data_IF_706327135853
#
_entry.id   IF_706327135853
#
_cell.length_a   1.000
_cell.length_b   1.000
_cell.length_c   1.000
_cell.angle_alpha   90.00
_cell.angle_beta   90.00
_cell.angle_gamma   90.00
#
_symmetry.space_group_name_H-M   'P 1'
#
loop_
_entity.id
_entity.type
_entity.pdbx_description
1 polymer ?
#
# COMPACT_ATOMS: atom_id res chain seq x y z
N UNK A 1 38.44 -4.53 36.87
CA UNK A 1 37.55 -3.42 36.90
C UNK A 1 37.35 -3.49 38.25
N UNK A 2 36.85 -2.11 38.49
CA UNK A 2 36.27 -1.72 39.64
C UNK A 2 34.52 -2.27 39.37
N UNK A 3 33.75 -2.64 40.80
CA UNK A 3 32.24 -2.48 40.63
C UNK A 3 31.61 -1.87 40.18
N UNK A 4 31.93 -0.72 40.41
CA UNK A 4 31.45 0.41 39.39
C UNK A 4 31.24 0.43 38.24
N UNK A 5 32.47 -0.15 37.56
CA UNK A 5 32.59 0.09 36.79
C UNK A 5 31.45 -1.20 35.51
N UNK A 6 31.76 -1.97 36.22
CA UNK A 6 30.27 -3.21 35.69
C UNK A 6 29.20 -2.87 35.95
N UNK A 7 28.72 -2.40 36.72
CA UNK A 7 27.73 -1.69 37.06
C UNK A 7 27.08 -0.54 35.74
N UNK A 8 28.57 0.39 35.46
CA UNK A 8 28.29 1.44 34.23
C UNK A 8 27.85 0.65 32.98
N UNK A 9 28.79 -0.05 32.71
CA UNK A 9 28.51 -0.72 31.39
C UNK A 9 27.33 -1.55 31.31
N UNK A 10 26.96 -2.32 32.58
CA UNK A 10 25.77 -3.08 32.38
C UNK A 10 24.42 -1.94 32.17
N UNK A 11 24.42 -1.02 33.21
CA UNK A 11 24.28 -0.09 32.02
C UNK A 11 23.76 0.72 30.82
N UNK A 12 24.98 1.32 30.29
CA UNK A 12 24.81 1.18 29.32
C UNK A 12 24.55 0.07 27.70
N UNK A 13 24.76 -1.20 28.46
CA UNK A 13 24.35 -1.59 27.48
C UNK A 13 22.49 -2.29 27.42
N UNK A 14 21.91 -1.89 28.44
CA UNK A 14 20.69 -2.09 28.60
C UNK A 14 19.91 -0.67 27.98
N UNK A 15 20.34 0.44 28.28
CA UNK A 15 19.39 1.74 27.09
C UNK A 15 19.95 1.51 25.88
N UNK A 16 21.12 0.78 25.53
CA UNK A 16 21.42 0.38 23.93
C UNK A 16 20.44 -0.52 23.17
N UNK A 17 19.59 -1.05 24.27
CA UNK A 17 18.39 -2.31 23.69
C UNK A 17 17.36 -1.71 23.59
N UNK A 18 16.75 -0.32 24.46
CA UNK A 18 15.91 -0.30 24.69
C UNK A 18 15.74 0.84 23.36
N UNK A 19 16.42 1.72 22.74
CA UNK A 19 16.45 2.50 21.11
C UNK A 19 16.82 2.07 20.14
N UNK A 20 16.15 0.30 19.94
CA UNK A 20 15.85 0.07 19.21
C UNK A 20 14.65 0.62 18.42
N UNK A 21 14.81 0.67 16.84
CA UNK A 21 13.89 1.09 16.34
C UNK A 21 13.07 0.24 15.94
N UNK A 22 11.54 -0.02 16.89
CA UNK A 22 10.82 -1.53 16.19
C UNK A 22 10.42 -1.53 14.83
N UNK A 23 10.72 -2.87 14.33
CA UNK A 23 10.91 -2.81 12.85
C UNK A 23 9.69 -2.67 12.38
N UNK A 24 8.74 -1.60 11.69
CA UNK A 24 7.89 -1.39 10.92
C UNK A 24 7.28 -2.27 9.69
N UNK A 25 6.53 -3.22 9.75
CA UNK A 25 6.21 -4.43 8.56
C UNK A 25 5.61 -3.93 7.68
N UNK A 26 5.66 -2.65 7.12
CA UNK A 26 5.37 -1.56 6.10
C UNK A 26 6.10 -1.71 4.96
N UNK A 27 5.54 -2.69 3.46
CA UNK A 27 6.89 -2.13 2.57
C UNK A 27 6.48 -0.54 1.12
N UNK A 28 7.08 -0.31 1.06
CA UNK A 28 7.13 0.80 -0.08
C UNK A 28 6.91 0.06 -1.24
N UNK A 29 5.85 1.07 -2.36
CA UNK A 29 5.55 1.10 -3.31
C UNK A 29 4.95 2.33 -4.18
N UNK A 30 4.53 1.84 -5.40
CA UNK A 30 3.57 3.44 -6.45
C UNK A 30 2.80 3.17 -6.44
N UNK A 31 1.78 3.60 -6.61
CA UNK A 31 0.12 3.62 -6.47
C UNK A 31 -0.19 4.13 -7.70
N UNK A 32 -0.89 3.99 -8.46
CA UNK A 32 -1.70 4.46 -9.93
C UNK A 32 -3.25 4.39 -9.41
N UNK A 33 -3.86 4.98 -9.89
CA UNK A 33 -5.45 5.01 -10.20
C UNK A 33 -5.96 4.72 -11.51
N UNK A 34 -6.71 3.75 -11.71
CA UNK A 34 -7.98 3.65 -12.84
C UNK A 34 -9.36 3.88 -12.31
N UNK A 35 -10.00 3.96 -13.30
CA UNK A 35 -11.25 4.53 -13.20
C UNK A 35 -12.30 3.27 -13.97
N UNK A 36 -13.56 3.22 -13.81
CA UNK A 36 -14.62 2.15 -14.33
C UNK A 36 -14.56 2.88 -15.86
N UNK A 37 -14.59 1.23 -16.33
CA UNK A 37 -15.12 0.22 -16.41
C UNK A 37 -14.34 -0.37 -15.71
N UNK A 38 -15.27 -1.44 -14.26
CA UNK A 38 -14.00 -2.59 -13.66
C UNK A 38 -13.82 -3.48 -14.09
N UNK A 39 -14.96 -4.04 -14.87
CA UNK A 39 -15.38 -5.31 -15.13
C UNK A 39 -14.84 -5.31 -16.76
N UNK A 40 -14.54 -7.02 -16.93
CA UNK A 40 -13.73 -8.26 -16.09
C UNK A 40 -12.82 -7.78 -15.36
N UNK A 41 -12.43 -8.57 -14.33
CA UNK A 41 -11.00 -8.39 -13.67
C UNK A 41 -10.15 -9.51 -13.55
N UNK A 42 -9.04 -9.77 -13.59
CA UNK A 42 -8.11 -11.04 -13.17
C UNK A 42 -8.22 -11.74 -12.28
N UNK A 43 -9.05 -11.65 -11.25
CA UNK A 43 -9.36 -12.61 -10.00
C UNK A 43 -10.76 -12.69 -10.31
N UNK A 44 -12.23 -12.36 -10.50
CA UNK A 44 -13.44 -13.50 -10.47
C UNK A 44 -14.31 -13.16 -11.91
N UNK A 45 -13.06 -12.40 -12.88
CA UNK A 45 -14.01 -12.52 -14.35
C UNK A 45 -14.66 -11.28 -14.22
N UNK A 46 -16.18 -11.28 -14.63
CA UNK A 46 -17.52 -10.40 -14.61
C UNK A 46 -18.07 -10.59 -13.13
N UNK A 47 -17.53 -11.04 -12.33
CA UNK A 47 -18.78 -10.51 -11.11
C UNK A 47 -18.43 -9.89 -10.73
N UNK A 48 -19.53 -8.96 -10.18
CA UNK A 48 -20.16 -7.28 -9.51
C UNK A 48 -19.57 -7.93 -7.95
N UNK A 49 -19.96 -8.68 -7.59
CA UNK A 49 -19.54 -9.53 -5.70
C UNK A 49 -18.86 -9.25 -5.33
N UNK A 50 -17.53 -9.34 -6.07
CA UNK A 50 -16.17 -9.59 -5.36
C UNK A 50 -15.95 -7.59 -5.24
N UNK A 51 -16.47 -6.68 -5.60
CA UNK A 51 -15.96 -5.29 -4.99
C UNK A 51 -16.10 -5.22 -3.73
N UNK A 52 -15.91 -4.54 -2.61
CA UNK A 52 -16.61 -4.27 -1.79
C UNK A 52 -17.57 -3.00 -1.29
N UNK A 53 -18.67 -2.95 -0.82
CA UNK A 53 -19.71 -1.91 -1.21
C UNK A 53 -18.74 -0.27 -0.49
N UNK A 54 -17.65 -0.49 0.09
CA UNK A 54 -16.79 1.15 0.32
C UNK A 54 -16.95 1.23 -1.35
N UNK A 55 -16.18 0.59 -2.34
CA UNK A 55 -15.41 0.72 -3.33
C UNK A 55 -14.01 1.52 -3.12
N UNK A 56 -13.28 0.51 -1.82
CA UNK A 56 -12.00 0.40 -1.82
C UNK A 56 -11.12 -0.74 -2.10
N UNK A 57 -10.85 -0.51 -3.16
CA UNK A 57 -10.21 -2.18 -4.22
C UNK A 57 -9.13 -1.44 -4.86
N UNK A 58 -8.40 -2.33 -5.51
CA UNK A 58 -7.21 -2.18 -5.82
C UNK A 58 -7.15 -3.75 -7.07
N UNK A 59 -6.01 -2.84 -8.26
CA UNK A 59 -5.42 -3.88 -9.33
C UNK A 59 -3.95 -4.33 -8.74
N UNK A 60 -3.62 -5.34 -8.17
CA UNK A 60 -2.47 -5.96 -8.01
C UNK A 60 -1.55 -5.29 -9.05
N UNK A 61 -0.09 -4.85 -9.03
CA UNK A 61 0.97 -4.92 -9.81
C UNK A 61 2.06 -6.29 -9.61
N UNK A 62 2.68 -6.48 -10.69
CA UNK A 62 3.71 -7.74 -10.63
C UNK A 62 4.13 -8.21 -9.57
N UNK A 63 4.74 -7.15 -8.53
CA UNK A 63 5.49 -7.74 -7.65
C UNK A 63 4.68 -8.21 -6.58
N UNK A 64 3.03 -7.45 -6.44
CA UNK A 64 2.18 -8.37 -5.35
C UNK A 64 1.40 -9.39 -5.70
N UNK A 65 0.67 -9.23 -7.48
CA UNK A 65 -0.26 -10.45 -7.91
C UNK A 65 -0.02 -11.90 -7.40
N UNK A 66 1.42 -12.20 -7.58
CA UNK A 66 1.72 -13.75 -6.88
C UNK A 66 1.00 -14.65 -7.80
N UNK A 67 0.55 -14.35 -8.96
CA UNK A 67 0.15 -15.65 -9.93
C UNK A 67 -1.80 -15.96 -9.70
N UNK A 68 -2.01 -14.73 -9.14
CA UNK A 68 -3.66 -14.65 -8.70
C UNK A 68 -3.49 -15.41 -7.46
N UNK A 69 -2.88 -15.48 -6.65
CA UNK A 69 -2.82 -15.52 -4.92
C UNK A 69 -3.29 -14.26 -3.98
N UNK A 70 -2.79 -13.20 -4.73
CA UNK A 70 -3.14 -11.76 -4.31
C UNK A 70 -4.71 -11.50 -4.47
N UNK A 71 -5.93 -12.66 -5.36
CA UNK A 71 -7.10 -12.09 -5.72
C UNK A 71 -7.76 -12.42 -3.95
N UNK A 72 -8.45 -11.06 -3.26
CA UNK A 72 -8.86 -11.08 -2.01
C UNK A 72 -8.05 -10.64 -0.79
N UNK A 73 -6.95 -10.80 -0.96
CA UNK A 73 -6.14 -9.65 -0.09
C UNK A 73 -6.26 -9.01 0.24
N UNK A 74 -5.74 -8.38 1.74
CA UNK A 74 -6.06 -6.71 1.84
C UNK A 74 -5.49 -6.39 2.37
N UNK A 75 -5.33 -4.68 2.02
CA UNK A 75 -3.55 -3.90 2.60
C UNK A 75 -4.36 -3.14 3.34
N UNK A 76 -3.62 -2.28 4.19
CA UNK A 76 -3.38 -1.12 4.36
C UNK A 76 -2.83 -0.62 3.48
N UNK A 77 -3.06 1.19 3.44
CA UNK A 77 -2.77 1.66 1.98
C UNK A 77 -2.55 3.29 2.62
N UNK A 78 -1.55 3.87 2.53
CA UNK A 78 -1.10 5.19 2.96
C UNK A 78 -0.28 6.37 1.53
N UNK A 79 -0.43 7.36 1.29
CA UNK A 79 0.22 8.16 0.69
C UNK A 79 1.47 8.76 1.67
N UNK A 80 2.79 8.31 1.19
CA UNK A 80 3.76 8.95 1.78
C UNK A 80 4.40 10.20 1.41
N UNK A 81 4.37 10.36 -0.31
CA UNK A 81 5.19 11.33 -0.89
C UNK A 81 4.42 11.15 -2.74
N UNK A 82 4.36 12.23 -3.29
CA UNK A 82 4.48 12.28 -4.73
C UNK A 82 5.06 13.53 -5.20
N UNK A 83 5.37 13.66 -7.01
CA UNK A 83 5.92 14.54 -7.65
C UNK A 83 5.52 15.85 -7.13
N UNK A 84 3.87 16.20 -7.01
CA UNK A 84 3.53 17.34 -6.52
C UNK A 84 3.55 17.51 -4.94
N UNK A 85 4.19 18.83 -4.19
CA UNK A 85 4.17 18.71 -3.16
C UNK A 85 2.31 18.77 -2.64
N UNK A 86 2.41 18.44 -1.33
CA UNK A 86 0.84 18.80 -0.75
C UNK A 86 -0.20 17.39 -1.82
N UNK A 87 0.04 16.50 -2.54
CA UNK A 87 -0.64 16.07 -2.91
C UNK A 87 -1.26 15.45 -1.92
N UNK A 88 -0.31 14.27 -1.09
CA UNK A 88 -0.71 13.74 -0.04
C UNK A 88 -1.94 13.86 1.06
N UNK A 89 -2.98 13.05 1.17
CA UNK A 89 -3.97 13.80 2.30
C UNK A 89 -3.10 13.03 3.46
N UNK A 90 -2.64 14.26 4.49
CA UNK A 90 -2.48 13.92 5.82
C UNK A 90 -3.30 12.84 6.90
N UNK A 91 -2.85 11.69 7.78
CA UNK A 91 -3.04 10.84 8.04
C UNK A 91 -4.37 10.14 7.75
N UNK A 92 -4.30 9.65 6.62
CA UNK A 92 -5.29 8.98 5.77
C UNK A 92 -4.72 7.76 5.38
N UNK A 93 -4.95 6.68 5.62
CA UNK A 93 -4.83 4.93 6.01
C UNK A 93 -6.43 4.19 5.45
N UNK A 94 -6.28 3.22 4.33
CA UNK A 94 -7.26 3.06 3.82
C UNK A 94 -6.93 1.72 3.96
N UNK A 95 -7.66 0.44 3.92
CA UNK A 95 -7.95 -0.74 3.80
C UNK A 95 -8.38 -1.07 2.19
N UNK A 96 -7.70 -1.77 1.01
CA UNK A 96 -8.00 -1.72 0.11
C UNK A 96 -8.38 -4.13 -0.26
N UNK A 97 -9.06 -4.39 -1.00
CA UNK A 97 -8.91 -5.56 -1.61
C UNK A 97 -8.29 -5.40 -2.63
N UNK A 98 -7.95 -6.79 -3.41
CA UNK A 98 -7.09 -6.69 -4.41
C UNK A 98 -8.21 -7.58 -5.12
N UNK A 99 -8.59 -7.13 -6.31
CA UNK A 99 -9.46 -8.00 -7.13
C UNK A 99 -9.40 -7.92 -8.44
N UNK A 100 -8.15 -7.31 -8.57
CA UNK A 100 -7.63 -7.05 -10.16
C UNK A 100 -6.29 -7.59 -10.20
N UNK A 101 -5.69 -7.72 -11.60
CA UNK A 101 -4.03 -7.97 -12.22
C UNK A 101 -4.43 -6.33 -13.17
N UNK A 102 -3.13 -5.63 -12.45
CA UNK A 102 -2.58 -4.48 -13.31
C UNK A 102 -2.43 -4.37 -14.76
N UNK A 103 -1.57 -5.59 -15.05
CA UNK A 103 -1.48 -5.88 -16.06
C UNK A 103 -2.60 -6.12 -17.45
N UNK A 104 -3.45 -6.78 -17.15
CA UNK A 104 -5.15 -7.24 -17.38
C UNK A 104 -6.04 -5.74 -17.01
N UNK A 105 -5.80 -4.81 -16.47
CA UNK A 105 -7.45 -4.57 -16.48
C UNK A 105 -7.88 -4.11 -17.34
N UNK A 106 -8.85 -3.58 -17.47
CA UNK A 106 -10.04 -3.70 -18.87
C UNK A 106 -9.57 -1.35 -18.68
N UNK A 107 -9.27 -1.17 -18.26
CA UNK A 107 -8.90 0.54 -18.38
C UNK A 107 -7.51 1.06 -17.98
N UNK A 108 -7.09 1.66 -18.81
CA UNK A 108 -5.64 2.00 -18.93
C UNK A 108 -5.53 3.09 -17.82
N UNK A 109 -4.50 2.06 -16.36
CA UNK A 109 -4.31 2.77 -15.18
C UNK A 109 -3.58 4.03 -15.79
N UNK A 110 -3.37 5.46 -14.71
CA UNK A 110 -2.78 6.61 -15.07
C UNK A 110 -1.59 6.31 -15.05
N UNK A 111 -0.90 5.47 -14.71
CA UNK A 111 0.81 5.07 -14.45
C UNK A 111 0.89 3.18 -14.91
N UNK A 112 1.70 3.03 -15.40
CA UNK A 112 2.21 1.63 -15.44
C UNK A 112 3.16 1.18 -14.66
N UNK A 113 3.47 -0.50 -14.51
CA UNK A 113 4.63 -0.61 -14.03
C UNK A 113 4.40 -0.28 -12.29
N UNK A 114 3.46 0.12 -11.89
CA UNK A 114 3.16 0.49 -10.41
C UNK A 114 2.57 -0.66 -9.52
N UNK A 115 3.03 -0.62 -8.21
CA UNK A 115 2.91 -2.06 -7.39
C UNK A 115 1.66 -2.50 -7.10
N UNK A 116 0.58 -1.22 -6.78
CA UNK A 116 -1.07 -1.45 -7.12
C UNK A 116 -1.60 0.17 -7.96
N UNK A 117 -2.77 -0.16 -8.18
CA UNK A 117 -3.86 0.12 -9.25
C UNK A 117 -4.74 0.55 -8.38
N UNK A 118 -4.93 1.42 -7.99
CA UNK A 118 -6.05 2.22 -6.93
C UNK A 118 -7.37 2.10 -7.70
N UNK A 119 -8.36 1.93 -7.37
CA UNK A 119 -10.23 2.34 -7.68
C UNK A 119 -9.88 4.11 -7.52
N UNK A 120 -10.66 4.79 -8.25
CA UNK A 120 -10.82 6.11 -8.68
C UNK A 120 -11.05 6.19 -6.86
N UNK A 121 -11.78 5.90 -5.97
CA UNK A 121 -12.28 5.93 -4.87
C UNK A 121 -10.93 6.05 -4.08
N UNK A 122 -10.46 4.64 -4.09
CA UNK A 122 -9.68 4.58 -3.17
C UNK A 122 -8.21 5.46 -3.60
N UNK A 123 -7.70 6.01 -4.17
CA UNK A 123 -6.88 7.19 -5.21
C UNK A 123 -7.33 8.30 -4.20
N UNK A 124 -8.01 8.91 -4.57
CA UNK A 124 -9.31 10.18 -4.24
C UNK A 124 -9.01 10.29 -2.73
N UNK A 125 -9.29 9.04 -1.57
CA UNK A 125 -9.33 9.17 -0.23
C UNK A 125 -7.88 9.62 0.10
N UNK A 126 -6.36 9.07 -0.46
CA UNK A 126 -5.40 9.16 0.39
C UNK A 126 -4.57 10.08 -0.96
N UNK A 127 -4.82 10.81 -1.96
CA UNK A 127 -3.98 11.56 -2.63
C UNK A 127 -4.99 12.35 -3.57
N UNK A 128 -4.68 13.51 -3.75
CA UNK A 128 -5.57 14.92 -4.97
C UNK A 128 -5.07 13.65 -6.42
N UNK A 129 -6.41 13.39 -7.04
CA UNK A 129 -6.68 13.44 -8.54
C UNK A 129 -6.27 13.36 -9.70
N UNK A 130 -5.64 14.73 -9.39
CA UNK A 130 -4.37 15.12 -10.43
C UNK A 130 -2.73 14.43 -10.32
N UNK A 131 -2.55 13.68 -9.57
CA UNK A 131 -1.24 13.27 -9.24
C UNK A 131 -1.76 11.65 -10.52
N UNK A 132 -0.92 11.42 -11.17
CA UNK A 132 -0.91 10.39 -11.91
C UNK A 132 -0.24 9.03 -10.96
N UNK A 133 0.80 9.72 -10.43
CA UNK A 133 1.04 8.14 -9.45
C UNK A 133 1.40 9.24 -8.23
N UNK A 134 1.64 8.12 -7.03
CA UNK A 134 1.51 8.54 -5.83
C UNK A 134 3.25 7.22 -4.91
N UNK A 135 3.83 7.79 -4.24
CA UNK A 135 3.79 6.82 -3.05
C UNK A 135 3.46 6.40 -2.25
N UNK A 136 3.45 5.03 -2.07
CA UNK A 136 2.53 4.34 -0.83
C UNK A 136 3.67 3.83 -0.22
N UNK A 137 2.93 3.74 1.50
CA UNK A 137 3.48 2.29 2.25
C UNK A 137 2.04 1.47 2.49
N UNK A 138 2.33 0.14 2.41
CA UNK A 138 1.70 -0.64 2.23
C UNK A 138 1.65 -1.85 3.42
N UNK A 139 0.72 -2.46 4.06
CA UNK A 139 0.94 -3.41 4.34
C UNK A 139 -0.41 -4.85 4.65
N UNK A 140 -0.28 -5.74 4.61
CA UNK A 140 -0.72 -6.58 4.46
C UNK A 140 -1.99 -7.08 5.83
N UNK A 141 -2.89 -7.28 6.06
CA UNK A 141 -3.94 -7.16 6.73
C UNK A 141 -3.99 -8.94 7.04
#
# INVERSE_FOLDING_TARGET
MSKAQTQILFYLFITLFIDLPFPSFADVGVAAQYSPPYLPTGCYGGEALQFPSSNLFAAAGDGIWDNGAACGRQYLVRCISAEKPRTCIPQQSIQVKIVDYAFSTVSTPSATGTTMVLSQKAFQTIANSSAALINIEFQQV
#
